data_IF_451720120850
#
_entry.id   IF_451720120850
#
_cell.length_a   1.000
_cell.length_b   1.000
_cell.length_c   1.000
_cell.angle_alpha   90.00
_cell.angle_beta   90.00
_cell.angle_gamma   90.00
#
_symmetry.space_group_name_H-M   'P 1'
#
loop_
_entity.id
_entity.type
_entity.pdbx_description
1 polymer ?
#
# COMPACT_ATOMS: atom_id res chain seq x y z
N UNK A 1 5.65 -16.58 -42.27
CA UNK A 1 5.40 -17.34 -41.22
C UNK A 1 4.37 -16.75 -40.03
N UNK A 2 3.19 -16.74 -40.05
CA UNK A 2 2.26 -15.92 -39.26
C UNK A 2 2.25 -16.43 -37.81
N UNK A 3 2.52 -15.75 -36.91
CA UNK A 3 2.65 -16.17 -35.49
C UNK A 3 0.98 -15.97 -35.18
N UNK A 4 0.00 -16.56 -35.47
CA UNK A 4 -1.34 -16.34 -34.69
C UNK A 4 -1.15 -16.56 -33.24
N UNK A 5 -1.32 -16.34 -32.43
CA UNK A 5 -1.36 -16.72 -31.36
C UNK A 5 -3.24 -17.02 -30.73
N UNK A 6 -3.16 -18.25 -30.75
CA UNK A 6 -4.23 -19.17 -30.17
C UNK A 6 -4.69 -18.23 -29.25
N UNK A 7 -6.44 -17.92 -29.24
CA UNK A 7 -7.09 -16.98 -28.25
C UNK A 7 -7.00 -17.99 -27.20
N UNK A 8 -6.41 -17.44 -26.29
CA UNK A 8 -5.90 -18.21 -24.84
C UNK A 8 -7.34 -17.90 -24.46
N UNK A 9 -8.47 -18.10 -23.85
CA UNK A 9 -9.91 -18.18 -23.67
C UNK A 9 -9.38 -17.81 -22.01
N UNK A 10 -10.14 -16.56 -21.57
CA UNK A 10 -9.69 -16.61 -19.72
C UNK A 10 -10.00 -17.69 -19.20
N UNK A 11 -9.24 -18.08 -18.36
CA UNK A 11 -9.65 -19.47 -17.35
C UNK A 11 -10.40 -18.75 -16.70
N UNK A 12 -10.97 -19.19 -16.02
CA UNK A 12 -11.63 -19.20 -14.91
C UNK A 12 -10.71 -19.90 -13.21
N UNK A 13 -11.32 -19.66 -12.07
CA UNK A 13 -10.29 -20.03 -10.96
C UNK A 13 -10.02 -21.24 -10.85
N UNK A 14 -11.27 -21.82 -10.81
CA UNK A 14 -11.44 -23.44 -10.54
C UNK A 14 -10.01 -24.24 -11.79
N UNK A 15 -10.43 -23.42 -13.29
CA UNK A 15 -9.48 -24.27 -13.77
C UNK A 15 -7.91 -23.86 -14.19
N UNK A 16 -7.50 -22.54 -13.31
CA UNK A 16 -6.08 -22.55 -13.24
C UNK A 16 -5.47 -23.34 -12.22
N UNK A 17 -6.85 -23.47 -10.98
CA UNK A 17 -6.48 -24.15 -9.93
C UNK A 17 -5.90 -25.61 -10.36
N UNK A 18 -6.25 -26.51 -10.80
CA UNK A 18 -6.15 -28.15 -11.64
C UNK A 18 -5.28 -27.56 -12.43
N UNK A 19 -5.43 -26.80 -13.46
CA UNK A 19 -4.12 -26.29 -14.22
C UNK A 19 -2.62 -26.66 -13.40
N UNK A 20 -2.71 -26.03 -11.82
CA UNK A 20 -1.40 -25.44 -11.16
C UNK A 20 -1.32 -26.67 -9.99
N UNK A 21 -1.81 -27.26 -9.88
CA UNK A 21 -2.37 -28.19 -8.70
C UNK A 21 -0.56 -29.16 -8.52
N UNK A 22 -0.15 -29.38 -9.43
CA UNK A 22 1.44 -30.28 -9.17
C UNK A 22 2.60 -29.37 -9.14
N UNK A 23 2.16 -27.85 -9.03
CA UNK A 23 3.27 -26.69 -8.76
C UNK A 23 3.13 -26.70 -7.18
N UNK A 24 4.40 -26.58 -7.26
CA UNK A 24 4.52 -25.40 -5.28
C UNK A 24 4.51 -24.29 -5.44
N UNK A 25 2.75 -23.97 -5.59
CA UNK A 25 2.11 -22.64 -5.86
C UNK A 25 2.18 -21.84 -4.73
N UNK A 26 2.88 -20.80 -4.74
CA UNK A 26 2.92 -19.38 -3.99
C UNK A 26 1.66 -18.56 -4.19
N UNK A 27 1.30 -17.56 -2.63
CA UNK A 27 0.20 -17.05 -3.33
C UNK A 27 0.91 -15.62 -2.58
N UNK A 28 0.61 -14.50 -3.65
CA UNK A 28 1.24 -13.14 -3.32
C UNK A 28 0.21 -12.20 -2.22
N UNK A 29 -0.26 -12.30 -1.29
CA UNK A 29 -1.27 -10.93 -0.90
C UNK A 29 -0.83 -10.02 -0.91
N UNK A 30 -1.87 -9.08 -1.57
CA UNK A 30 -1.60 -7.39 -1.32
C UNK A 30 -2.63 -6.71 -0.46
N UNK A 31 -2.49 -5.40 -0.44
CA UNK A 31 -3.55 -4.73 0.83
C UNK A 31 -5.01 -5.40 0.24
N UNK A 32 -5.28 -5.28 -0.92
CA UNK A 32 -7.00 -5.51 -1.31
C UNK A 32 -7.04 -6.31 -0.38
N UNK A 33 -6.34 -7.50 -0.18
CA UNK A 33 -6.47 -8.39 0.55
C UNK A 33 -7.50 -7.95 1.92
N UNK A 34 -6.59 -7.30 2.68
CA UNK A 34 -7.23 -6.50 3.99
C UNK A 34 -8.42 -5.44 3.44
N UNK A 35 -8.34 -4.73 2.56
CA UNK A 35 -9.48 -3.63 2.73
C UNK A 35 -10.80 -5.06 2.46
N UNK A 36 -10.93 -6.23 1.19
CA UNK A 36 -11.72 -6.98 0.74
C UNK A 36 -12.29 -8.04 2.37
N UNK A 37 -11.41 -7.85 3.43
CA UNK A 37 -11.69 -8.63 4.80
C UNK A 37 -12.68 -7.49 5.77
N UNK A 38 -11.85 -5.70 5.88
CA UNK A 38 -12.33 -4.95 6.41
C UNK A 38 -12.02 -3.81 5.78
N UNK A 39 -13.52 -3.09 4.84
CA UNK A 39 -13.19 -2.01 4.08
C UNK A 39 -12.71 -0.48 5.14
N UNK A 40 -12.47 -0.62 6.31
CA UNK A 40 -11.52 0.02 7.38
C UNK A 40 -10.32 0.24 7.20
N UNK A 41 -9.62 -1.05 6.25
CA UNK A 41 -8.25 -1.38 5.61
C UNK A 41 -8.07 0.23 4.49
N UNK A 42 -9.47 0.25 3.77
CA UNK A 42 -8.74 1.21 2.75
C UNK A 42 -8.01 2.35 2.75
N UNK A 43 -7.98 2.75 2.01
CA UNK A 43 -6.65 4.63 2.08
C UNK A 43 -6.91 5.66 2.53
N UNK A 44 -8.21 5.35 1.95
CA UNK A 44 -9.47 6.74 2.49
C UNK A 44 -9.76 6.67 4.21
N UNK A 45 -9.96 5.74 4.46
CA UNK A 45 -10.47 5.02 5.66
C UNK A 45 -8.91 5.02 6.76
N UNK A 46 -7.94 5.18 5.96
CA UNK A 46 -6.51 4.83 6.99
C UNK A 46 -6.66 6.55 6.93
N UNK A 47 -6.35 7.43 6.20
CA UNK A 47 -6.89 8.89 5.93
C UNK A 47 -7.26 9.22 7.04
N UNK A 48 -8.40 9.39 7.24
CA UNK A 48 -9.31 9.48 8.26
C UNK A 48 -8.99 8.90 9.92
N UNK A 49 -8.20 8.50 10.02
CA UNK A 49 -7.78 8.10 11.49
C UNK A 49 -6.18 8.69 11.29
N UNK A 50 -5.90 8.78 10.66
CA UNK A 50 -4.65 9.46 11.14
C UNK A 50 -4.49 10.98 11.37
N UNK A 51 -3.62 11.18 12.24
CA UNK A 51 -3.38 12.82 12.77
C UNK A 51 -2.46 13.22 12.28
N UNK A 52 -2.51 14.30 11.56
CA UNK A 52 -1.44 15.35 11.17
C UNK A 52 -0.87 15.97 11.75
N UNK A 53 -0.23 16.40 13.11
CA UNK A 53 -0.16 16.97 13.94
C UNK A 53 1.21 17.49 14.03
N UNK A 54 1.56 18.30 13.87
CA UNK A 54 3.36 18.56 13.89
C UNK A 54 3.85 18.45 12.94
N UNK A 55 3.23 18.52 11.49
CA UNK A 55 3.80 18.51 10.45
C UNK A 55 4.64 19.79 10.16
N UNK A 56 5.24 20.02 9.22
CA UNK A 56 5.85 21.41 8.86
C UNK A 56 4.84 21.70 8.04
N UNK A 57 4.27 21.04 7.20
CA UNK A 57 3.42 21.18 5.79
C UNK A 57 1.76 20.93 6.21
N UNK A 58 0.84 20.99 5.54
CA UNK A 58 -0.41 20.63 5.27
C UNK A 58 -0.67 19.92 4.79
N UNK A 59 -0.88 18.47 5.30
CA UNK A 59 -0.31 17.37 5.18
C UNK A 59 -1.71 17.15 4.55
N UNK A 60 -2.92 16.97 4.73
CA UNK A 60 -3.91 16.96 3.94
C UNK A 60 -4.75 17.71 2.93
N UNK A 61 -3.84 19.24 2.80
CA UNK A 61 -3.88 19.15 1.65
C UNK A 61 -2.89 18.51 0.38
N UNK A 62 -2.34 18.29 1.00
CA UNK A 62 -0.49 17.52 -0.06
C UNK A 62 -1.82 16.21 -0.97
N UNK A 63 -2.21 15.67 0.25
CA UNK A 63 -2.74 14.45 -0.30
C UNK A 63 -3.94 14.73 -1.07
N UNK A 64 -5.11 15.83 -0.73
CA UNK A 64 -5.61 16.54 -1.68
C UNK A 64 -5.27 16.93 -2.98
N UNK A 65 -4.14 17.76 -3.34
CA UNK A 65 -3.22 18.14 -4.19
C UNK A 65 -2.62 17.05 -5.18
N UNK A 66 -2.32 15.92 -4.75
CA UNK A 66 -2.13 14.63 -5.41
C UNK A 66 -3.67 14.10 -5.88
N UNK A 67 -4.07 14.42 -5.42
CA UNK A 67 -5.86 13.42 -5.98
C UNK A 67 -5.47 12.32 -5.29
N UNK A 68 -4.77 11.75 -4.25
CA UNK A 68 -3.85 10.45 -3.40
C UNK A 68 -4.69 10.34 -2.05
N UNK A 69 -4.94 9.09 -1.77
CA UNK A 69 -5.27 8.79 -0.31
C UNK A 69 -4.06 7.55 0.09
N UNK A 70 -3.61 7.28 -0.77
CA UNK A 70 -2.24 6.43 -0.28
C UNK A 70 -0.92 7.22 -0.09
N UNK A 71 -0.70 6.57 1.26
CA UNK A 71 0.44 7.20 2.47
C UNK A 71 1.81 6.52 1.13
N UNK A 72 1.68 5.44 0.45
CA UNK A 72 2.84 4.85 -0.17
C UNK A 72 3.20 5.76 -1.00
N UNK A 73 1.73 5.97 -1.81
CA UNK A 73 2.18 7.34 -3.02
C UNK A 73 2.48 8.09 -2.98
N UNK A 74 2.24 9.17 -1.61
CA UNK A 74 2.47 10.14 -1.23
C UNK A 74 4.00 10.27 -0.88
N UNK A 75 4.31 9.68 0.01
CA UNK A 75 5.41 9.42 0.25
C UNK A 75 6.95 9.49 -0.79
N UNK A 76 6.54 7.96 -1.83
CA UNK A 76 7.20 7.85 -2.73
C UNK A 76 7.43 9.25 -3.78
N UNK A 77 5.75 10.43 -3.93
CA UNK A 77 6.22 11.70 -4.49
C UNK A 77 7.09 12.67 -3.58
N UNK A 78 6.79 12.11 -2.06
CA UNK A 78 7.38 13.45 -1.93
C UNK A 78 9.42 13.11 -1.81
N UNK A 79 9.45 11.52 -1.90
CA UNK A 79 11.04 11.01 -2.27
C UNK A 79 11.65 11.76 -3.60
N UNK A 80 10.42 11.52 -4.80
CA UNK A 80 10.72 11.99 -6.04
C UNK A 80 10.70 13.57 -6.01
N UNK A 81 10.30 14.46 -5.14
CA UNK A 81 10.38 15.77 -4.49
C UNK A 81 11.96 16.39 -4.15
N UNK A 82 12.02 15.64 -3.34
CA UNK A 82 14.05 15.31 -3.01
C UNK A 82 14.55 15.59 -3.72
N UNK A 83 14.51 14.40 -5.17
CA UNK A 83 15.44 14.04 -5.95
C UNK A 83 15.75 15.15 -6.97
N UNK A 84 14.66 16.12 -7.14
CA UNK A 84 14.33 17.30 -7.90
C UNK A 84 15.14 18.02 -7.42
N UNK A 85 14.58 18.27 -6.08
CA UNK A 85 15.07 19.88 -5.42
C UNK A 85 16.67 19.51 -4.84
N UNK A 86 17.46 18.31 -4.80
CA UNK A 86 18.97 17.89 -5.16
C UNK A 86 19.50 17.86 -6.69
N UNK A 87 19.10 18.07 -7.50
CA UNK A 87 19.42 18.26 -8.88
C UNK A 87 19.50 19.59 -9.63
N UNK A 88 18.59 20.79 -8.41
CA UNK A 88 18.65 22.27 -8.56
C UNK A 88 19.69 22.36 -7.67
N UNK A 89 20.50 22.17 -6.26
CA UNK A 89 21.10 22.42 -5.79
C UNK A 89 22.26 22.78 -6.40
N UNK A 90 22.67 23.97 -6.28
CA UNK A 90 23.92 24.66 -7.11
C UNK A 90 24.74 25.66 -5.80
N UNK A 91 26.27 25.67 -6.41
CA UNK A 91 26.95 25.70 -5.34
C UNK A 91 27.01 27.04 -4.35
N UNK A 92 26.10 27.84 -4.32
CA UNK A 92 24.94 28.86 -3.48
C UNK A 92 23.87 28.43 -3.51
N UNK A 93 23.72 27.07 -2.75
CA UNK A 93 22.40 26.19 -2.20
C UNK A 93 22.15 27.79 -1.05
N UNK A 94 20.82 28.51 -1.24
CA UNK A 94 20.03 28.96 -0.49
C UNK A 94 19.39 28.02 0.63
N UNK A 95 19.89 29.10 2.05
CA UNK A 95 19.47 28.10 3.06
C UNK A 95 17.79 27.78 3.09
N UNK A 96 16.81 28.30 2.45
CA UNK A 96 15.78 27.60 2.34
C UNK A 96 15.76 26.51 1.77
N UNK A 97 16.68 26.33 0.49
CA UNK A 97 16.06 24.86 0.09
C UNK A 97 16.66 23.76 0.98
N UNK A 98 17.42 23.92 1.90
CA UNK A 98 18.25 22.77 3.20
C UNK A 98 16.90 22.92 4.25
N UNK A 99 16.49 24.48 4.63
CA UNK A 99 15.46 23.87 5.61
C UNK A 99 14.09 23.04 4.96
N UNK A 100 13.73 23.14 3.77
CA UNK A 100 12.59 22.88 2.74
C UNK A 100 12.64 20.83 2.65
N UNK A 101 13.97 20.55 2.17
CA UNK A 101 14.84 19.37 1.98
C UNK A 101 14.55 18.72 3.59
N UNK A 102 15.23 19.08 4.82
CA UNK A 102 14.74 19.04 6.34
C UNK A 102 14.02 18.42 6.57
N UNK A 103 12.85 19.92 5.96
CA UNK A 103 10.95 19.61 6.59
C UNK A 103 10.24 18.28 5.68
N UNK A 104 10.55 18.01 4.40
CA UNK A 104 10.09 17.21 3.78
C UNK A 104 10.44 15.93 4.51
N UNK A 105 12.07 15.52 4.46
CA UNK A 105 12.71 14.64 4.95
C UNK A 105 11.77 13.69 6.64
N UNK A 106 11.51 15.02 7.17
CA UNK A 106 11.24 15.05 8.87
C UNK A 106 9.84 14.56 8.66
N UNK A 107 8.33 14.68 7.94
CA UNK A 107 7.88 14.96 7.34
C UNK A 107 7.04 13.20 6.84
N UNK A 108 8.24 12.74 6.03
CA UNK A 108 7.84 12.14 5.53
C UNK A 108 8.11 10.34 6.58
N UNK A 109 9.21 10.51 7.66
CA UNK A 109 8.82 10.19 8.91
C UNK A 109 7.89 9.78 9.77
N UNK A 110 7.18 11.23 9.88
CA UNK A 110 6.30 11.34 10.87
C UNK A 110 4.90 10.49 10.05
N UNK A 111 4.73 10.51 8.72
CA UNK A 111 3.72 10.35 7.83
C UNK A 111 3.61 9.15 8.04
N UNK A 112 5.07 7.83 7.94
CA UNK A 112 4.99 6.63 8.03
C UNK A 112 4.78 6.11 9.13
N UNK A 113 5.25 7.09 10.47
CA UNK A 113 4.32 6.44 11.66
C UNK A 113 3.11 6.77 12.35
N UNK A 114 2.95 7.37 11.26
CA UNK A 114 1.02 8.21 11.23
C UNK A 114 0.12 6.67 10.23
N UNK A 115 0.59 6.79 9.35
CA UNK A 115 0.48 5.50 8.61
C UNK A 115 0.55 4.28 9.83
N UNK A 116 1.38 3.69 10.13
CA UNK A 116 1.19 2.45 11.33
C UNK A 116 0.40 2.64 12.40
N UNK A 117 0.43 3.75 12.47
CA UNK A 117 -0.68 3.95 14.04
C UNK A 117 -1.96 3.68 13.32
N UNK A 118 -2.49 4.29 12.05
CA UNK A 118 -4.10 4.24 11.89
C UNK A 118 -4.30 2.70 11.27
N UNK A 119 -3.14 2.13 11.00
CA UNK A 119 -3.27 0.55 10.83
C UNK A 119 -3.34 -0.06 11.84
N UNK A 120 -3.10 0.09 12.99
CA UNK A 120 -3.00 -0.54 14.55
C UNK A 120 -3.96 0.14 15.25
N UNK A 121 -4.79 1.19 14.24
CA UNK A 121 -6.09 1.32 14.97
C UNK A 121 -7.49 -0.15 14.51
N UNK A 122 -6.57 -0.10 13.68
CA UNK A 122 -8.31 -0.95 12.46
C UNK A 122 -8.03 -2.45 12.55
N UNK A 123 -7.13 -2.37 13.01
CA UNK A 123 -6.23 -4.26 13.00
C UNK A 123 -7.17 -4.56 14.30
N UNK A 124 -7.81 -6.19 13.63
CA UNK A 124 -8.30 -6.84 14.69
C UNK A 124 -7.82 -7.05 15.94
N UNK A 125 -8.08 -7.24 17.18
CA UNK A 125 -7.78 -7.76 18.37
C UNK A 125 -7.41 -9.53 18.66
N UNK A 126 -8.20 -9.87 17.82
CA UNK A 126 -8.40 -11.17 18.00
C UNK A 126 -8.86 -11.62 16.94
N UNK A 127 -8.98 -12.92 16.11
CA UNK A 127 -9.48 -13.75 15.02
C UNK A 127 -10.81 -13.41 15.10
N UNK A 128 -11.27 -13.72 16.38
CA UNK A 128 -13.05 -13.45 16.60
C UNK A 128 -13.57 -12.36 16.43
N UNK A 129 -12.69 -11.54 15.66
CA UNK A 129 -13.42 -10.01 15.95
C UNK A 129 -14.14 -9.94 14.03
N UNK A 130 -13.44 -10.95 13.69
CA UNK A 130 -14.05 -10.87 11.92
C UNK A 130 -15.09 -11.80 11.63
N UNK A 131 -15.95 -11.37 10.49
CA UNK A 131 -17.09 -12.37 10.40
C UNK A 131 -16.57 -13.44 10.43
N UNK A 132 -17.02 -14.33 11.21
CA UNK A 132 -17.13 -15.58 10.59
C UNK A 132 -17.06 -16.56 9.48
N UNK A 133 -18.22 -16.18 8.23
CA UNK A 133 -17.68 -16.80 7.21
C UNK A 133 -16.95 -15.98 6.02
N UNK A 134 -16.81 -14.94 6.29
CA UNK A 134 -15.06 -14.08 5.99
C UNK A 134 -14.30 -14.98 6.34
N UNK A 135 -14.12 -15.58 7.24
CA UNK A 135 -13.05 -16.09 8.16
C UNK A 135 -12.93 -17.35 7.22
N UNK A 136 -14.15 -18.28 7.16
CA UNK A 136 -13.67 -19.65 6.84
C UNK A 136 -13.74 -19.61 5.20
N UNK A 137 -13.98 -18.58 4.30
CA UNK A 137 -13.99 -18.67 3.10
C UNK A 137 -12.58 -18.54 2.84
N UNK A 138 -12.06 -17.26 3.37
CA UNK A 138 -10.19 -16.91 3.05
C UNK A 138 -9.92 -18.34 3.52
N UNK A 139 -10.07 -19.00 4.77
CA UNK A 139 -9.26 -19.59 4.85
C UNK A 139 -9.10 -21.23 3.90
N UNK A 140 -10.06 -21.16 3.77
CA UNK A 140 -10.55 -22.26 2.42
C UNK A 140 -9.76 -22.07 1.65
N UNK A 141 -9.39 -20.72 0.53
CA UNK A 141 -8.79 -20.13 -0.42
C UNK A 141 -6.96 -20.33 -0.30
N UNK A 142 -6.87 -19.84 1.19
CA UNK A 142 -5.44 -19.54 1.66
C UNK A 142 -4.91 -21.10 1.65
N UNK A 143 -5.55 -22.66 2.28
CA UNK A 143 -5.16 -23.59 2.50
C UNK A 143 -5.28 -24.40 1.01
N UNK A 144 -4.98 -23.35 -0.08
CA UNK A 144 -4.77 -24.19 -1.07
C UNK A 144 -3.44 -23.92 -1.60
N UNK A 145 -2.55 -23.21 -0.98
CA UNK A 145 -1.09 -22.34 -1.14
C UNK A 145 -0.09 -22.94 -0.35
N UNK A 146 0.67 -23.59 -0.90
CA UNK A 146 1.87 -24.08 -0.02
C UNK A 146 2.34 -22.83 0.38
N UNK A 147 2.97 -21.90 -0.38
CA UNK A 147 3.59 -20.91 0.88
C UNK A 147 2.84 -18.96 0.50
N UNK A 148 2.69 -19.04 1.26
CA UNK A 148 2.01 -17.09 1.43
C UNK A 148 2.98 -16.42 1.47
N UNK A 149 3.22 -15.49 0.87
CA UNK A 149 3.93 -14.10 0.72
C UNK A 149 2.66 -12.86 0.82
N UNK A 150 3.64 -11.83 1.39
CA UNK A 150 2.48 -10.50 1.07
C UNK A 150 3.65 -9.55 0.98
N UNK A 151 2.68 -8.60 0.61
CA UNK A 151 3.26 -7.57 -0.20
C UNK A 151 3.63 -6.38 1.78
N UNK A 152 4.84 -6.35 2.16
CA UNK A 152 4.68 -5.80 3.22
C UNK A 152 4.70 -3.88 2.37
N UNK A 153 3.94 -3.36 3.56
CA UNK A 153 4.48 -1.55 3.52
C UNK A 153 5.80 -1.56 4.01
#
# INVERSE_FOLDING_TARGET
>A
MPWGRVGSSMLSYDEVLEEIKETDTALLLGNGFSVGCDPQFAYTSLREKAEFRGFSANINDLFNSLGEDDFETVIRTMDRALQVVDAYKTKNTLPYCEYLTKAVIEDKEKLKKELIKAISKVHPEKPNDIDQAKYDSAIKVLKEFGSIFTLNI
#
